data_IF_942527675162
#
_entry.id   IF_942527675162
#
_cell.length_a   1.000
_cell.length_b   1.000
_cell.length_c   1.000
_cell.angle_alpha   90.00
_cell.angle_beta   90.00
_cell.angle_gamma   90.00
#
_symmetry.space_group_name_H-M   'P 1'
#
loop_
_entity.id
_entity.type
_entity.pdbx_description
1 polymer ?
#
# COMPACT_ATOMS: atom_id res chain seq x y z
N UNK A 1 -13.59 -25.38 8.07
CA UNK A 1 -12.52 -25.63 8.62
C UNK A 1 -11.32 -24.62 8.71
N UNK A 2 -10.85 -23.59 9.90
CA UNK A 2 -10.71 -22.86 9.65
C UNK A 2 -8.83 -23.50 8.97
N UNK A 3 -8.27 -22.09 8.06
CA UNK A 3 -6.98 -22.48 7.34
C UNK A 3 -5.82 -22.24 8.26
N UNK A 4 -4.81 -23.04 8.09
CA UNK A 4 -3.17 -23.18 9.19
C UNK A 4 -2.91 -22.40 9.49
N UNK A 5 -2.65 -20.93 8.18
CA UNK A 5 -2.52 -19.80 8.92
C UNK A 5 -3.57 -19.23 9.84
N UNK A 6 -4.69 -19.07 9.95
CA UNK A 6 -6.20 -18.49 10.71
C UNK A 6 -5.27 -19.03 11.93
N UNK A 7 -5.41 -20.38 12.33
CA UNK A 7 -4.87 -21.11 13.50
C UNK A 7 -3.64 -20.81 13.89
N UNK A 8 -2.56 -20.52 12.92
CA UNK A 8 -1.17 -19.95 13.26
C UNK A 8 -1.86 -18.52 14.04
N UNK A 9 -2.31 -17.35 13.37
CA UNK A 9 -2.84 -16.21 13.62
C UNK A 9 -3.53 -16.07 15.49
N UNK A 10 -4.39 -17.15 15.38
CA UNK A 10 -5.31 -17.30 16.86
C UNK A 10 -4.28 -17.77 18.06
N UNK A 11 -2.95 -18.61 17.56
CA UNK A 11 -1.86 -19.20 18.46
C UNK A 11 -1.62 -17.93 18.72
N UNK A 12 -0.79 -16.70 17.88
CA UNK A 12 0.08 -16.03 17.79
C UNK A 12 -0.33 -14.86 18.37
N UNK A 13 -1.49 -14.55 18.30
CA UNK A 13 -2.76 -13.70 19.24
C UNK A 13 -2.69 -13.75 20.72
N UNK A 14 -2.75 -15.55 20.81
CA UNK A 14 -3.00 -15.90 22.39
C UNK A 14 -1.64 -15.50 23.09
N UNK A 15 -0.50 -15.77 22.61
CA UNK A 15 0.74 -15.37 22.75
C UNK A 15 1.12 -14.35 23.00
N UNK A 16 0.60 -12.98 22.49
CA UNK A 16 0.84 -11.83 22.58
C UNK A 16 0.10 -11.50 23.70
N UNK A 17 -0.79 -11.43 23.86
CA UNK A 17 -2.31 -10.99 24.82
C UNK A 17 -1.21 -10.25 25.44
N UNK A 18 -0.70 -11.48 26.60
CA UNK A 18 -0.07 -11.02 28.01
C UNK A 18 0.57 -9.91 27.91
N UNK A 19 1.19 -9.84 27.28
CA UNK A 19 2.07 -8.66 26.53
C UNK A 19 1.19 -7.54 26.36
N UNK A 20 -0.02 -7.40 25.52
CA UNK A 20 -0.56 -6.70 24.95
C UNK A 20 -1.02 -5.99 26.58
N UNK A 21 -1.64 -6.94 27.22
CA UNK A 21 -2.28 -6.65 28.42
C UNK A 21 -1.50 -5.60 29.35
N UNK A 22 -0.13 -6.02 29.65
CA UNK A 22 0.38 -5.67 29.78
C UNK A 22 0.73 -4.52 29.94
N UNK A 23 0.72 -3.91 29.04
CA UNK A 23 0.79 -2.34 27.93
C UNK A 23 -0.81 -1.61 28.04
N UNK A 24 -1.71 -2.30 28.18
CA UNK A 24 -2.71 -1.48 28.20
C UNK A 24 -3.53 -2.05 26.93
N UNK A 25 -3.22 -2.68 25.78
CA UNK A 25 -3.45 -2.90 24.42
C UNK A 25 -4.66 -3.91 24.64
N UNK A 26 -5.81 -3.34 23.84
CA UNK A 26 -6.65 -4.67 23.65
C UNK A 26 -6.07 -5.42 22.03
N UNK A 27 -6.06 -6.72 21.83
CA UNK A 27 -5.55 -6.99 20.75
C UNK A 27 -6.85 -8.23 20.12
N UNK A 28 -6.49 -7.53 19.03
CA UNK A 28 -7.52 -8.04 18.23
C UNK A 28 -6.91 -8.98 16.96
N UNK A 29 -7.69 -10.38 16.42
CA UNK A 29 -7.05 -10.86 15.62
C UNK A 29 -8.36 -11.08 14.57
N UNK A 30 -8.03 -10.69 12.99
CA UNK A 30 -8.44 -10.43 12.01
C UNK A 30 -8.67 -12.49 11.47
N UNK A 31 -10.08 -12.73 11.19
CA UNK A 31 -10.68 -13.82 10.62
C UNK A 31 -9.92 -13.70 9.15
N UNK A 32 -9.03 -14.62 8.20
CA UNK A 32 -8.43 -14.49 7.04
C UNK A 32 -9.29 -15.45 6.36
N UNK A 33 -9.57 -15.18 4.68
CA UNK A 33 -10.25 -15.74 3.89
C UNK A 33 -10.27 -17.26 3.87
N UNK A 34 -11.14 -17.54 4.01
CA UNK A 34 -11.05 -19.20 3.81
C UNK A 34 -10.20 -20.12 2.09
N UNK A 35 -10.80 -18.91 1.56
CA UNK A 35 -9.52 -19.31 0.05
C UNK A 35 -8.11 -19.26 0.01
N UNK A 36 -7.50 -18.38 1.20
CA UNK A 36 -6.24 -18.30 1.18
C UNK A 36 -5.60 -19.54 1.72
N UNK A 37 -4.78 -20.33 0.83
CA UNK A 37 -3.91 -21.30 1.34
C UNK A 37 -2.64 -20.93 0.95
N UNK A 38 -1.89 -21.38 1.55
CA UNK A 38 -0.28 -21.44 1.79
C UNK A 38 0.61 -22.60 2.03
N UNK A 39 1.62 -22.75 1.53
CA UNK A 39 2.23 -23.68 1.99
C UNK A 39 2.85 -23.45 3.19
N UNK A 40 3.53 -24.27 3.71
CA UNK A 40 3.84 -24.08 5.19
C UNK A 40 5.07 -23.80 5.30
N UNK A 41 5.92 -23.15 4.71
CA UNK A 41 6.68 -22.44 4.70
C UNK A 41 6.47 -20.75 4.81
N UNK A 42 6.16 -20.18 3.66
CA UNK A 42 5.04 -19.10 3.88
C UNK A 42 4.05 -18.95 4.75
N UNK A 43 3.63 -20.12 5.73
CA UNK A 43 2.36 -20.11 6.79
C UNK A 43 3.65 -19.37 7.70
N UNK A 44 5.37 -19.76 7.76
CA UNK A 44 5.93 -20.15 9.37
C UNK A 44 6.45 -18.48 9.09
N UNK A 45 6.73 -18.22 7.22
CA UNK A 45 7.36 -16.50 7.25
C UNK A 45 6.14 -15.49 7.20
N UNK A 46 4.96 -16.05 7.27
CA UNK A 46 3.53 -15.01 7.56
C UNK A 46 3.60 -14.82 8.76
N UNK A 47 3.81 -15.84 9.99
CA UNK A 47 3.46 -15.73 11.36
C UNK A 47 4.65 -15.07 12.11
N UNK A 48 5.70 -15.22 11.17
CA UNK A 48 7.04 -14.59 11.83
C UNK A 48 7.09 -13.26 11.62
N UNK A 49 6.42 -12.54 10.18
CA UNK A 49 6.63 -11.34 9.74
C UNK A 49 5.41 -10.52 10.48
N UNK A 50 4.19 -11.36 10.73
CA UNK A 50 3.16 -10.89 12.07
C UNK A 50 3.34 -10.68 13.36
N UNK A 51 4.09 -11.68 13.78
CA UNK A 51 4.91 -11.33 15.04
C UNK A 51 6.33 -9.85 15.43
N UNK A 52 6.33 -9.84 14.38
CA UNK A 52 7.43 -8.84 14.42
C UNK A 52 6.90 -7.69 14.15
N UNK A 53 6.08 -7.24 12.94
CA UNK A 53 4.89 -5.97 13.53
C UNK A 53 4.30 -6.11 14.36
N UNK A 54 3.96 -7.04 15.19
CA UNK A 54 2.90 -6.93 16.65
C UNK A 54 4.22 -6.62 17.51
N UNK A 55 5.00 -6.70 17.52
CA UNK A 55 6.31 -6.50 18.76
C UNK A 55 7.26 -4.94 18.34
N UNK A 56 6.84 -4.22 16.92
CA UNK A 56 7.29 -3.18 17.07
C UNK A 56 5.97 -2.16 17.10
N UNK A 57 4.89 -2.83 16.92
CA UNK A 57 4.08 -1.59 17.86
C UNK A 57 3.74 -1.93 19.70
N UNK A 58 4.04 -2.65 19.62
CA UNK A 58 3.92 -3.24 21.26
C UNK A 58 5.28 -2.09 22.05
N UNK A 59 6.08 -2.39 21.38
CA UNK A 59 7.49 -1.63 21.81
C UNK A 59 6.99 -0.38 22.20
N UNK A 60 6.13 0.50 21.23
CA UNK A 60 6.09 1.71 21.62
C UNK A 60 4.61 1.87 22.01
N UNK A 61 3.97 1.32 22.50
CA UNK A 61 2.64 1.48 23.18
C UNK A 61 3.31 1.83 24.94
N UNK A 62 2.75 3.09 25.19
CA UNK A 62 2.38 3.81 26.40
C UNK A 62 1.18 3.30 27.30
N UNK A 63 0.52 2.67 27.21
CA UNK A 63 -0.46 2.52 27.88
C UNK A 63 -2.22 3.07 27.27
N UNK A 64 -2.85 1.99 27.19
CA UNK A 64 -4.27 1.80 26.23
C UNK A 64 -4.36 2.33 25.15
N UNK A 65 -5.34 1.53 24.44
CA UNK A 65 -5.63 1.50 23.08
C UNK A 65 -6.02 -0.43 22.92
N UNK A 66 -5.81 -0.18 20.99
CA UNK A 66 -6.39 -1.76 20.60
C UNK A 66 -4.61 -1.95 19.41
N UNK A 67 -4.76 -3.40 19.47
CA UNK A 67 -3.67 -3.74 18.29
C UNK A 67 -4.69 -4.74 17.52
N UNK A 68 -5.27 -4.58 16.13
CA UNK A 68 -5.42 -5.03 15.50
C UNK A 68 -4.64 -6.27 14.48
N UNK A 69 -4.32 -7.19 14.48
CA UNK A 69 -3.85 -8.29 13.50
C UNK A 69 -3.85 -8.70 12.28
N UNK A 70 -3.82 -8.82 11.16
CA UNK A 70 -4.33 -9.12 10.28
C UNK A 70 -3.84 -9.43 8.89
N UNK A 71 -3.91 -10.41 8.22
CA UNK A 71 -3.39 -10.54 6.97
C UNK A 71 -4.77 -10.42 5.95
N UNK A 72 -3.84 -10.25 4.36
CA UNK A 72 -4.66 -11.07 3.24
C UNK A 72 -3.95 -10.92 1.91
N UNK A 73 -4.70 -11.11 1.00
CA UNK A 73 -4.18 -10.78 -0.66
C UNK A 73 -3.91 -9.65 -0.72
N UNK A 74 -2.44 -8.60 -1.15
CA UNK A 74 -2.54 -7.82 -1.60
C UNK A 74 -1.98 -7.99 -3.42
N UNK A 75 -2.28 -6.48 -4.12
CA UNK A 75 -1.71 -6.79 -5.96
C UNK A 75 -0.63 -5.70 -5.32
N UNK A 76 0.90 -5.80 -5.44
CA UNK A 76 1.39 -4.96 -5.39
C UNK A 76 2.40 -4.88 -6.95
N UNK A 77 2.94 -3.83 -7.69
CA UNK A 77 3.36 -4.17 -8.77
C UNK A 77 2.71 -5.03 -9.97
N UNK A 78 1.96 -5.27 -10.01
CA UNK A 78 1.01 -6.26 -10.33
C UNK A 78 1.48 -8.05 -9.87
N UNK A 79 2.62 -8.37 -9.02
CA UNK A 79 2.61 -9.36 -8.14
C UNK A 79 1.36 -9.69 -6.79
N UNK A 80 0.66 -10.69 -7.35
CA UNK A 80 0.26 -11.11 -5.62
C UNK A 80 0.95 -11.38 -4.75
N UNK A 81 1.04 -10.42 -2.85
CA UNK A 81 1.85 -10.92 -2.32
C UNK A 81 1.26 -11.23 -1.07
N UNK A 82 1.36 -11.67 -0.32
CA UNK A 82 0.38 -12.04 0.89
C UNK A 82 1.29 -10.65 2.13
N UNK A 83 -0.18 -9.79 2.57
CA UNK A 83 0.10 -8.57 2.92
C UNK A 83 -0.58 -8.83 4.58
N UNK A 84 0.89 -8.67 5.12
CA UNK A 84 0.52 -8.60 6.70
C UNK A 84 0.30 -7.33 7.57
N UNK A 85 -0.93 -7.23 8.43
CA UNK A 85 -1.50 -6.07 8.70
C UNK A 85 -1.21 -5.88 10.31
N UNK A 86 -0.53 -5.04 10.81
CA UNK A 86 -0.70 -4.47 12.35
C UNK A 86 -1.64 -3.36 12.47
N UNK A 87 -2.46 -3.42 12.84
CA UNK A 87 -2.94 -1.63 13.37
C UNK A 87 -3.24 -1.47 14.65
N UNK A 88 -3.09 0.22 14.80
CA UNK A 88 -2.97 0.18 16.33
C UNK A 88 -3.95 1.82 16.80
N UNK A 89 -4.14 1.72 17.33
CA UNK A 89 -4.90 3.08 17.92
C UNK A 89 -3.78 4.22 19.11
N UNK A 90 -2.70 3.63 18.50
CA UNK A 90 -1.73 4.58 19.50
C UNK A 90 -1.44 5.52 18.86
N UNK A 91 -1.23 6.82 19.03
CA UNK A 91 -0.50 8.23 18.32
C UNK A 91 0.26 7.58 17.65
N UNK A 92 -0.28 8.66 16.41
CA UNK A 92 0.57 8.30 15.58
C UNK A 92 1.58 9.11 15.16
N UNK A 93 2.91 8.93 14.22
CA UNK A 93 3.99 10.02 14.09
C UNK A 93 3.69 11.21 13.99
N UNK A 94 4.17 12.23 14.84
CA UNK A 94 4.06 13.87 14.28
C UNK A 94 4.18 13.99 12.69
N UNK A 95 3.90 15.17 12.14
CA UNK A 95 4.07 15.41 10.85
C UNK A 95 5.42 15.61 9.96
N UNK A 96 6.43 16.30 10.72
CA UNK A 96 7.86 16.07 11.08
C UNK A 96 8.44 15.03 10.74
N UNK A 97 7.96 13.68 11.83
CA UNK A 97 8.80 13.07 11.58
C UNK A 97 8.22 11.70 10.81
N UNK A 98 7.29 11.74 10.00
CA UNK A 98 6.47 11.39 8.84
C UNK A 98 7.59 10.76 7.85
N UNK A 99 8.25 11.62 7.13
CA UNK A 99 8.77 11.90 5.88
C UNK A 99 9.84 11.15 5.77
N UNK A 100 11.14 11.09 7.45
CA UNK A 100 12.19 10.69 7.37
C UNK A 100 11.73 9.13 8.08
N UNK A 101 10.82 8.79 8.61
CA UNK A 101 10.39 7.09 8.54
C UNK A 101 10.10 6.66 7.02
N UNK A 102 9.25 7.28 5.97
CA UNK A 102 8.93 7.03 4.90
C UNK A 102 10.35 6.51 4.19
N UNK A 103 11.01 7.58 4.25
CA UNK A 103 12.39 7.35 3.78
C UNK A 103 13.43 6.34 4.28
N UNK A 104 13.41 6.21 5.14
CA UNK A 104 13.89 5.00 5.99
C UNK A 104 13.60 3.84 5.36
N UNK A 105 12.48 3.55 5.51
CA UNK A 105 11.70 2.22 5.00
C UNK A 105 11.52 1.74 3.12
N UNK A 106 11.77 2.86 2.81
CA UNK A 106 11.73 3.19 1.32
C UNK A 106 13.38 2.53 1.22
N UNK A 107 14.41 2.61 1.87
CA UNK A 107 16.14 2.63 2.04
C UNK A 107 16.52 3.29 1.52
N UNK A 108 16.12 5.12 1.71
CA UNK A 108 16.36 6.83 1.11
C UNK A 108 16.63 7.17 2.29
N UNK A 109 18.12 6.64 2.89
CA UNK A 109 18.34 7.64 4.33
C UNK A 109 18.41 7.16 5.61
N UNK A 110 18.98 7.79 6.56
CA UNK A 110 19.43 7.11 7.75
C UNK A 110 17.71 7.21 8.32
N UNK A 111 18.09 5.98 9.33
CA UNK A 111 17.19 5.98 10.20
C UNK A 111 16.60 6.83 11.50
N UNK A 112 15.60 7.34 11.36
CA UNK A 112 14.91 8.48 12.07
C UNK A 112 15.33 8.27 13.56
N UNK A 113 15.83 8.76 14.62
CA UNK A 113 16.46 9.31 15.64
C UNK A 113 15.00 8.60 16.22
N UNK A 114 15.68 7.54 17.35
CA UNK A 114 14.36 6.85 18.54
C UNK A 114 13.62 5.72 17.90
N UNK A 115 13.34 5.55 16.21
CA UNK A 115 12.75 4.71 15.71
C UNK A 115 11.55 4.58 16.25
N UNK A 116 11.02 5.56 16.09
CA UNK A 116 9.29 5.94 16.39
C UNK A 116 8.23 4.68 16.16
N UNK A 117 8.57 4.04 15.24
CA UNK A 117 7.59 3.15 14.98
C UNK A 117 8.07 1.71 15.73
N UNK A 118 9.32 1.51 15.96
CA UNK A 118 10.26 0.05 15.92
C UNK A 118 10.42 -0.72 14.90
N UNK A 119 10.43 -0.02 13.93
CA UNK A 119 10.49 -0.81 12.83
C UNK A 119 11.91 -1.01 12.35
N UNK A 120 12.76 -0.42 12.85
CA UNK A 120 14.24 -0.30 12.37
C UNK A 120 14.96 -1.44 11.80
N UNK A 121 14.51 -2.43 12.95
CA UNK A 121 15.43 -3.94 12.76
C UNK A 121 14.53 -4.56 12.07
N UNK A 122 13.24 -4.53 12.07
CA UNK A 122 12.53 -5.01 10.72
C UNK A 122 12.78 -4.66 9.27
N UNK A 123 13.05 -3.45 8.90
CA UNK A 123 13.18 -2.99 7.91
C UNK A 123 14.57 -3.35 7.01
N UNK A 124 15.39 -3.66 8.08
CA UNK A 124 17.00 -3.78 7.96
C UNK A 124 16.78 -5.20 7.56
N UNK A 125 16.07 -5.91 8.28
CA UNK A 125 16.09 -7.81 7.26
C UNK A 125 14.77 -7.55 5.78
N UNK A 126 14.54 -6.83 5.43
CA UNK A 126 13.20 -7.19 4.79
C UNK A 126 13.93 -6.51 2.87
N UNK A 127 13.61 -6.78 2.11
CA UNK A 127 13.51 -6.00 1.01
C UNK A 127 13.11 -4.62 0.75
N UNK A 128 13.85 -3.64 0.42
CA UNK A 128 13.50 -1.97 0.21
C UNK A 128 11.78 -2.56 -0.31
N UNK A 129 11.12 -1.38 0.24
CA UNK A 129 9.31 -1.35 -0.05
C UNK A 129 8.65 -2.75 0.48
N UNK A 130 8.69 -3.32 1.06
CA UNK A 130 8.26 -4.69 1.32
C UNK A 130 7.73 -4.20 2.94
N UNK A 131 8.18 -3.05 3.52
CA UNK A 131 7.60 -2.53 4.83
C UNK A 131 6.87 -1.34 4.39
N UNK A 132 5.80 -0.79 5.01
CA UNK A 132 5.30 0.45 4.60
C UNK A 132 4.26 0.66 6.14
N UNK A 133 3.82 1.88 6.36
CA UNK A 133 2.79 2.28 6.84
C UNK A 133 2.01 3.73 6.62
N UNK A 134 1.09 3.79 7.25
CA UNK A 134 0.48 5.12 7.08
C UNK A 134 0.01 5.59 8.41
N UNK A 135 0.16 6.52 9.03
CA UNK A 135 0.54 7.19 10.35
C UNK A 135 -0.55 7.80 10.81
N UNK A 136 -1.82 8.16 11.27
CA UNK A 136 -2.58 9.16 11.81
C UNK A 136 -2.82 9.58 13.06
N UNK A 137 -3.29 11.01 13.19
CA UNK A 137 -3.25 10.79 14.90
C UNK A 137 -4.05 10.48 15.58
N UNK A 138 -5.15 9.52 15.47
CA UNK A 138 -5.74 8.46 16.04
C UNK A 138 -5.47 6.75 16.25
N UNK A 139 -3.99 6.63 15.05
CA UNK A 139 -3.85 5.64 14.91
C UNK A 139 -2.57 5.15 13.86
N UNK A 140 -2.25 4.00 13.61
CA UNK A 140 -1.27 3.31 13.04
C UNK A 140 -1.08 2.53 12.20
N UNK A 141 -1.34 2.23 11.03
CA UNK A 141 -1.38 0.89 9.76
C UNK A 141 -0.40 0.84 9.24
N UNK A 142 0.67 -0.83 9.69
CA UNK A 142 1.44 -0.75 9.28
C UNK A 142 1.36 -2.33 8.86
N UNK A 143 1.99 -2.32 7.52
CA UNK A 143 2.30 -3.36 6.56
C UNK A 143 3.21 -4.48 5.89
N UNK A 144 3.51 -5.85 5.84
CA UNK A 144 4.17 -6.07 5.43
C UNK A 144 3.84 -6.97 4.15
N UNK A 145 4.48 -6.92 2.93
CA UNK A 145 4.44 -7.49 1.74
C UNK A 145 5.10 -8.44 1.39
N UNK A 146 4.84 -9.74 1.76
CA UNK A 146 5.50 -10.79 1.22
C UNK A 146 5.26 -11.74 0.07
N UNK A 147 6.69 -11.74 -1.13
CA UNK A 147 6.55 -12.34 -2.01
C UNK A 147 5.55 -13.76 -2.03
N UNK A 148 3.66 -13.52 -2.73
CA UNK A 148 3.16 -14.74 -2.75
C UNK A 148 3.96 -16.26 -3.46
N UNK A 149 5.25 -15.78 -4.64
CA UNK A 149 5.81 -17.18 -5.13
C UNK A 149 6.31 -17.91 -4.12
N UNK A 150 6.83 -17.53 -3.21
CA UNK A 150 7.04 -18.62 -1.48
C UNK A 150 6.15 -19.20 -1.07
N UNK A 151 4.31 -19.05 -1.75
CA UNK A 151 3.66 -19.16 -0.97
C UNK A 151 2.68 -20.10 -1.73
N UNK A 152 2.46 -20.10 -3.25
CA UNK A 152 1.50 -21.13 -3.99
C UNK A 152 2.55 -21.87 -4.81
N UNK A 153 2.02 -22.77 -4.60
CA UNK A 153 2.56 -24.09 -5.96
C UNK A 153 2.22 -23.30 -7.19
N UNK A 154 2.24 -23.85 -8.04
CA UNK A 154 2.02 -22.95 -9.54
C UNK A 154 0.40 -23.45 -9.77
N UNK A 155 -0.47 -22.73 -9.65
CA UNK A 155 -1.94 -22.76 -9.90
C UNK A 155 -2.24 -22.01 -11.74
N UNK A 156 -2.63 -22.67 -12.64
CA UNK A 156 -2.47 -22.45 -14.03
C UNK A 156 -2.78 -21.04 -14.48
N UNK A 157 -1.46 -20.53 -15.39
CA UNK A 157 -1.73 -19.25 -15.60
C UNK A 157 -3.00 -18.20 -16.25
N UNK A 158 -2.95 -17.11 -15.25
CA UNK A 158 -3.99 -16.15 -15.76
C UNK A 158 -2.69 -15.11 -16.68
N UNK A 159 -3.72 -14.60 -17.72
CA UNK A 159 -2.83 -13.92 -18.64
C UNK A 159 -1.87 -12.38 -18.52
N UNK A 160 -0.44 -12.80 -18.59
CA UNK A 160 0.11 -12.04 -19.07
C UNK A 160 0.41 -10.53 -18.26
N UNK A 161 0.27 -10.28 -17.10
CA UNK A 161 1.08 -8.83 -16.67
C UNK A 161 2.90 -8.99 -16.20
N UNK A 162 3.08 -8.59 -17.39
CA UNK A 162 4.99 -9.30 -17.39
C UNK A 162 5.36 -7.43 -16.48
N UNK A 163 6.59 -8.23 -15.74
CA UNK A 163 7.50 -6.96 -14.92
C UNK A 163 8.42 -6.14 -15.42
N UNK A 164 7.82 -5.26 -16.35
CA UNK A 164 7.86 -3.83 -17.56
C UNK A 164 8.18 -2.29 -16.93
N UNK A 165 8.68 -2.11 -16.26
CA UNK A 165 8.96 -0.67 -15.86
C UNK A 165 7.83 -0.24 -14.89
N UNK A 166 7.73 0.34 -14.10
CA UNK A 166 6.87 1.20 -13.14
C UNK A 166 6.79 2.51 -14.09
N UNK A 167 7.34 2.98 -15.06
CA UNK A 167 6.98 4.10 -16.03
C UNK A 167 8.33 3.06 -17.53
N UNK A 168 6.86 3.47 -18.65
CA UNK A 168 7.68 2.66 -19.74
C UNK A 168 7.47 4.09 -21.00
N UNK A 169 8.79 4.97 -20.32
CA UNK A 169 8.89 5.87 -21.56
C UNK A 169 8.37 5.79 -22.76
N UNK A 170 9.39 4.38 -23.44
CA UNK A 170 9.43 3.84 -24.31
C UNK A 170 8.19 3.54 -24.95
N UNK A 171 7.26 3.46 -24.08
CA UNK A 171 5.75 2.78 -24.55
C UNK A 171 5.03 3.85 -25.02
N UNK A 172 5.42 5.35 -24.36
CA UNK A 172 4.87 6.15 -24.81
C UNK A 172 4.97 7.03 -26.04
N UNK A 173 7.01 6.83 -26.18
CA UNK A 173 7.07 7.31 -27.35
C UNK A 173 6.51 5.86 -28.28
N UNK A 174 6.95 4.65 -28.60
CA UNK A 174 6.41 4.09 -29.25
C UNK A 174 4.56 4.25 -29.97
N UNK A 175 4.10 4.57 -29.31
CA UNK A 175 2.72 5.07 -29.27
C UNK A 175 2.54 5.81 -30.17
N UNK A 176 3.40 6.90 -30.13
CA UNK A 176 3.74 8.26 -31.14
C UNK A 176 4.86 8.30 -32.01
N UNK A 177 4.75 6.98 -32.19
CA UNK A 177 5.78 7.05 -33.78
C UNK A 177 7.38 7.41 -33.44
N UNK A 178 7.90 7.43 -31.87
CA UNK A 178 8.93 7.72 -31.93
C UNK A 178 9.30 9.60 -31.27
N UNK A 179 8.03 10.38 -31.73
CA UNK A 179 8.29 11.56 -31.78
C UNK A 179 8.24 11.83 -30.37
N UNK A 180 9.09 12.09 -29.95
CA UNK A 180 9.96 12.62 -28.00
C UNK A 180 9.31 13.91 -27.86
N UNK A 181 9.00 15.21 -29.40
CA UNK A 181 8.14 16.44 -29.02
C UNK A 181 6.77 16.41 -28.58
N UNK A 182 6.24 15.08 -29.73
CA UNK A 182 4.66 15.28 -28.96
C UNK A 182 4.76 14.34 -27.81
N UNK A 183 5.54 13.05 -27.16
CA UNK A 183 5.69 12.61 -26.41
C UNK A 183 5.86 14.00 -24.87
N UNK A 184 6.56 15.28 -25.50
CA UNK A 184 7.05 15.91 -24.31
C UNK A 184 5.39 16.83 -24.14
N UNK A 185 4.60 16.96 -25.35
CA UNK A 185 3.60 17.80 -25.59
C UNK A 185 2.33 17.09 -24.42
N UNK A 186 2.51 15.78 -24.88
CA UNK A 186 1.38 14.47 -23.61
C UNK A 186 2.04 14.72 -22.26
N UNK A 187 3.22 14.46 -22.34
CA UNK A 187 3.60 14.93 -20.80
C UNK A 187 3.16 15.83 -19.77
N UNK A 188 3.54 17.03 -21.14
CA UNK A 188 3.12 18.38 -20.00
C UNK A 188 1.63 18.74 -20.00
N UNK A 189 0.87 17.85 -21.33
CA UNK A 189 -0.49 17.79 -20.45
C UNK A 189 -1.30 17.27 -19.26
N UNK A 190 -0.31 16.66 -19.49
CA UNK A 190 -0.69 15.48 -18.13
C UNK A 190 -0.17 15.74 -16.39
N UNK A 191 0.63 16.66 -16.76
CA UNK A 191 1.34 17.34 -15.44
C UNK A 191 0.20 18.25 -14.89
N UNK A 192 -0.81 18.85 -15.70
CA UNK A 192 -1.25 20.43 -15.63
C UNK A 192 -2.53 19.86 -15.00
N UNK A 193 -3.07 18.87 -15.63
CA UNK A 193 -4.46 18.44 -15.28
C UNK A 193 -4.71 17.31 -14.49
N UNK A 194 -3.64 16.01 -14.26
CA UNK A 194 -4.04 15.11 -13.79
C UNK A 194 -3.86 15.86 -12.00
N UNK A 195 -3.14 16.34 -11.20
CA UNK A 195 -3.08 16.84 -10.04
C UNK A 195 -4.32 17.00 -9.62
N UNK A 196 -4.68 18.40 -10.46
CA UNK A 196 -6.42 18.55 -10.46
C UNK A 196 -7.60 17.81 -10.60
N UNK A 197 -7.50 16.63 -11.46
CA UNK A 197 -8.29 15.66 -11.37
C UNK A 197 -8.48 15.20 -9.88
N UNK A 198 -7.08 14.68 -9.77
CA UNK A 198 -6.98 13.96 -8.02
C UNK A 198 -7.41 14.51 -7.19
N UNK A 199 -6.76 16.01 -6.57
CA UNK A 199 -7.45 16.69 -5.59
C UNK A 199 -9.41 17.21 -6.02
N UNK A 200 -10.21 17.46 -6.95
CA UNK A 200 -11.54 17.03 -7.66
C UNK A 200 -11.99 16.12 -7.49
N UNK A 201 -11.14 14.57 -7.03
CA UNK A 201 -11.98 13.11 -7.04
C UNK A 201 -11.53 12.77 -5.13
N UNK A 202 -10.58 13.55 -4.66
CA UNK A 202 -9.94 13.25 -3.32
C UNK A 202 -11.83 14.45 -2.72
N UNK A 203 -11.90 15.37 -2.97
CA UNK A 203 -13.26 16.69 -2.98
C UNK A 203 -14.81 15.73 -3.21
N UNK A 204 -14.80 14.92 -4.18
CA UNK A 204 -15.93 14.26 -4.78
C UNK A 204 -15.81 12.83 -3.74
N UNK A 205 -14.73 12.24 -3.30
CA UNK A 205 -14.90 11.45 -2.41
C UNK A 205 -15.48 11.95 -0.75
N UNK A 206 -15.26 12.92 -0.71
CA UNK A 206 -15.57 13.26 0.68
C UNK A 206 -17.43 13.96 0.83
N UNK A 207 -17.61 14.28 -0.31
CA UNK A 207 -19.16 14.86 -0.57
C UNK A 207 -20.04 14.17 -0.57
N UNK A 208 -21.02 14.41 0.00
CA UNK A 208 -22.19 13.30 0.39
C UNK A 208 -23.14 13.62 -1.13
N UNK A 209 -23.47 12.68 -1.92
CA UNK A 209 -23.99 12.87 -3.36
C UNK A 209 -23.31 13.01 -4.85
N UNK A 210 -21.90 12.97 -4.22
CA UNK A 210 -21.19 13.35 -6.02
C UNK A 210 -20.26 12.13 -6.35
N UNK A 211 -20.62 10.74 -5.79
CA UNK A 211 -20.16 9.77 -6.53
C UNK A 211 -20.19 9.89 -7.51
N UNK A 212 -21.16 9.38 -8.50
CA UNK A 212 -21.02 9.90 -10.45
C UNK A 212 -19.79 10.27 -10.66
N UNK A 213 -19.68 11.54 -10.22
CA UNK A 213 -18.48 12.57 -10.60
C UNK A 213 -16.93 11.91 -10.15
N UNK A 214 -17.26 11.51 -9.13
CA UNK A 214 -15.79 10.56 -8.56
C UNK A 214 -15.67 9.31 -9.09
N UNK A 215 -16.40 8.58 -9.46
CA UNK A 215 -16.54 7.31 -10.58
C UNK A 215 -15.56 8.30 -11.56
N UNK A 216 -16.18 9.08 -12.53
CA UNK A 216 -15.65 9.61 -14.20
C UNK A 216 -14.82 10.21 -13.51
N UNK A 217 -14.18 10.73 -12.63
CA UNK A 217 -12.59 11.24 -12.07
C UNK A 217 -11.80 10.39 -12.55
N UNK A 218 -11.93 8.75 -11.49
CA UNK A 218 -11.58 7.69 -11.09
C UNK A 218 -11.05 7.43 -12.80
N UNK A 219 -12.01 6.86 -13.43
CA UNK A 219 -12.26 6.49 -14.75
C UNK A 219 -11.18 7.41 -15.97
N UNK A 220 -11.30 9.06 -15.53
CA UNK A 220 -10.49 10.01 -16.67
C UNK A 220 -9.31 9.55 -16.22
N UNK A 221 -8.89 10.13 -14.93
CA UNK A 221 -7.36 10.07 -14.06
C UNK A 221 -7.05 8.26 -14.51
N UNK A 222 -7.67 7.28 -14.37
CA UNK A 222 -6.95 5.85 -14.99
C UNK A 222 -6.61 5.96 -16.30
N UNK A 223 -7.62 6.29 -17.74
CA UNK A 223 -7.29 6.51 -18.94
C UNK A 223 -6.28 7.82 -19.21
N UNK A 224 -5.91 8.34 -18.77
CA UNK A 224 -5.20 9.66 -18.93
C UNK A 224 -3.89 8.92 -18.31
N UNK A 225 -3.62 8.08 -17.16
CA UNK A 225 -2.67 7.28 -16.77
C UNK A 225 -1.72 6.31 -17.66
N UNK A 226 -2.60 5.83 -18.28
CA UNK A 226 -2.21 4.50 -18.76
C UNK A 226 -1.61 5.45 -20.57
N UNK A 227 -2.26 6.07 -20.81
CA UNK A 227 -1.71 6.80 -22.05
C UNK A 227 -0.36 7.30 -22.10
N UNK A 228 0.00 7.95 -20.39
CA UNK A 228 1.21 8.76 -20.22
C UNK A 228 2.63 7.69 -20.10
N UNK A 229 1.80 6.27 -20.15
CA UNK A 229 3.01 5.13 -19.09
C UNK A 229 3.31 5.51 -17.85
N UNK A 230 1.91 5.93 -17.01
CA UNK A 230 1.48 5.67 -16.15
C UNK A 230 1.13 4.21 -15.33
N UNK A 231 1.71 3.26 -15.47
CA UNK A 231 0.54 1.95 -15.58
C UNK A 231 0.09 2.01 -13.98
N UNK A 232 1.00 2.33 -12.81
CA UNK A 232 0.39 1.74 -11.58
C UNK A 232 -0.42 3.02 -11.40
N UNK A 233 -0.06 4.10 -11.53
CA UNK A 233 -1.42 4.98 -10.90
C UNK A 233 -2.53 4.76 -11.62
N UNK A 234 -2.37 4.32 -12.99
CA UNK A 234 -3.70 4.07 -13.68
C UNK A 234 -4.49 2.74 -13.00
N UNK A 235 -3.61 1.87 -12.38
CA UNK A 235 -4.09 0.55 -11.51
C UNK A 235 -4.86 0.92 -10.56
N UNK A 236 -3.95 2.32 -9.83
CA UNK A 236 -4.54 2.64 -8.67
C UNK A 236 -5.75 3.39 -8.83
N UNK A 237 -5.70 3.97 -9.71
CA UNK A 237 -7.22 4.95 -10.54
C UNK A 237 -8.67 4.11 -10.90
N UNK A 238 -8.14 2.60 -11.17
CA UNK A 238 -8.85 1.50 -11.72
C UNK A 238 -9.32 0.99 -10.12
N UNK A 239 -8.25 1.00 -9.32
CA UNK A 239 -9.12 0.46 -8.06
C UNK A 239 -9.91 1.43 -7.57
N UNK A 240 -10.03 2.48 -7.34
CA UNK A 240 -10.40 3.59 -6.92
C UNK A 240 -12.05 3.86 -7.35
N UNK A 241 -12.31 3.81 -8.81
CA UNK A 241 -13.25 3.41 -9.70
C UNK A 241 -14.04 2.13 -9.02
N UNK A 242 -13.56 1.20 -9.34
CA UNK A 242 -14.13 -0.15 -9.00
C UNK A 242 -14.93 -0.15 -7.37
N UNK A 243 -13.87 0.25 -6.57
CA UNK A 243 -15.13 0.57 -5.36
C UNK A 243 -15.87 1.62 -5.34
N UNK A 244 -15.56 2.80 -6.09
CA UNK A 244 -16.67 3.83 -6.02
C UNK A 244 -18.43 2.86 -6.74
N UNK A 245 -17.61 2.44 -7.95
CA UNK A 245 -18.53 1.33 -8.30
C UNK A 245 -19.27 0.75 -7.55
N UNK A 246 -18.94 0.41 -6.63
CA UNK A 246 -19.35 -0.86 -5.71
C UNK A 246 -19.79 -0.32 -4.29
N UNK A 247 -19.81 1.03 -4.29
CA UNK A 247 -20.40 1.73 -2.80
C UNK A 247 -19.48 1.60 -2.02
N UNK A 248 -17.67 1.17 -1.74
CA UNK A 248 -17.10 0.98 -1.49
C UNK A 248 -16.29 2.74 -0.71
N UNK A 249 -17.35 3.37 -0.39
CA UNK A 249 -16.60 4.44 -0.02
C UNK A 249 -15.62 4.78 0.81
N UNK A 250 -15.20 4.20 1.57
CA UNK A 250 -14.04 3.74 2.82
C UNK A 250 -13.22 3.49 1.88
N UNK A 251 -12.73 2.16 1.15
CA UNK A 251 -12.11 1.62 0.50
C UNK A 251 -11.40 3.09 -1.16
N UNK A 252 -12.24 3.42 -1.45
CA UNK A 252 -12.01 4.35 -2.64
C UNK A 252 -10.97 5.74 -2.04
N UNK A 253 -11.59 5.81 -0.71
CA UNK A 253 -10.68 6.96 0.35
C UNK A 253 -9.44 6.34 0.87
N UNK A 254 -9.49 5.48 1.44
CA UNK A 254 -8.44 4.49 1.79
C UNK A 254 -7.23 4.31 0.45
N UNK A 255 -7.04 4.37 -1.00
CA UNK A 255 -6.63 4.41 -2.11
C UNK A 255 -6.03 5.74 -2.12
N UNK A 256 -6.53 7.07 -1.76
CA UNK A 256 -6.33 8.24 -2.34
C UNK A 256 -4.86 8.96 -1.96
N UNK A 257 -4.27 8.50 -0.48
CA UNK A 257 -2.90 8.43 -0.85
C UNK A 257 -1.94 8.09 -1.24
N UNK A 258 -2.44 6.83 -2.37
CA UNK A 258 -1.63 6.00 -2.96
C UNK A 258 -1.51 6.44 -4.30
N UNK A 259 -2.65 7.31 -4.41
CA UNK A 259 -2.87 8.17 -5.99
C UNK A 259 -1.95 8.82 -6.13
N UNK A 260 -1.68 9.93 -5.16
CA UNK A 260 -0.81 10.82 -4.36
C UNK A 260 0.92 10.67 -5.11
N UNK A 261 1.03 9.67 -4.10
CA UNK A 261 2.20 9.11 -4.32
C UNK A 261 2.77 8.80 -5.28
N UNK A 262 2.06 7.89 -6.11
CA UNK A 262 2.11 7.47 -7.16
C UNK A 262 2.09 8.47 -8.56
N UNK A 263 1.69 9.63 -8.28
CA UNK A 263 1.33 10.65 -9.03
C UNK A 263 2.75 11.54 -9.14
N UNK A 264 3.44 11.79 -7.90
CA UNK A 264 4.72 12.13 -7.65
C UNK A 264 5.69 11.73 -8.05
N UNK A 265 5.47 9.98 -8.11
CA UNK A 265 6.66 8.97 -8.81
C UNK A 265 6.98 9.45 -10.28
N UNK A 266 5.37 9.63 -10.92
CA UNK A 266 5.27 9.38 -12.21
C UNK A 266 5.83 10.60 -12.76
N UNK A 267 5.57 11.73 -11.64
CA UNK A 267 5.95 13.38 -12.26
C UNK A 267 7.77 13.36 -11.95
N UNK A 268 8.42 12.65 -11.01
CA UNK A 268 9.77 13.17 -10.37
C UNK A 268 10.14 11.74 -12.18
N UNK A 269 10.33 10.69 -12.47
CA UNK A 269 10.41 10.10 -13.43
C UNK A 269 10.87 10.20 -14.49
N UNK A 270 9.62 11.39 -15.37
CA UNK A 270 9.87 12.06 -16.03
C UNK A 270 10.59 13.62 -16.50
N UNK A 271 11.54 13.52 -15.45
CA UNK A 271 12.73 14.61 -15.11
C UNK A 271 11.89 16.28 -14.76
N UNK A 272 12.55 16.96 -14.77
CA UNK A 272 12.45 18.22 -14.63
C UNK A 272 11.92 18.84 -15.92
N UNK A 273 10.85 19.34 -15.96
CA UNK A 273 9.59 20.00 -17.31
C UNK A 273 11.43 20.99 -17.85
N UNK A 274 11.35 20.59 -18.85
CA UNK A 274 12.53 20.91 -19.85
C UNK A 274 11.79 22.40 -20.28
N UNK A 275 12.60 23.44 -20.48
CA UNK A 275 12.74 24.97 -21.29
C UNK A 275 12.17 24.58 -22.36
#
# INVERSE_FOLDING_TARGET
>A
MPTALSARLAMLASALEPRAQARGLALKAAALPASLSLDPSAEAQAAAGLRALAEAVLARAGGGGELGLGAGVALCAGERRLRLLAADSLPGLSAPAQPAAFAYLAGEGPAPAGDPLGLGDLARRLPAGALDFLSRPEGSLIWLDLPLAAALAPSPALPGWSRRACLEPQDLLRRLGGDKRIAGIVIASFREVAPRQLAALAAACDEFGERQEAIRLAHSLKGASRNTGGLMLGEVAAAVEAALQQERLAEARACLPRLEWELARLDAAWGPRGG
#
